data_IF_703880946465
#
_entry.id   IF_703880946465
#
_cell.length_a   1.000
_cell.length_b   1.000
_cell.length_c   1.000
_cell.angle_alpha   90.00
_cell.angle_beta   90.00
_cell.angle_gamma   90.00
#
_symmetry.space_group_name_H-M   'P 1'
#
loop_
_entity.id
_entity.type
_entity.pdbx_description
1 polymer ?
#
# COMPACT_ATOMS: atom_id res chain seq x y z
N UNK A 1 -3.54 -11.52 9.80
CA UNK A 1 -2.99 -12.91 9.60
C UNK A 1 -3.16 -13.57 8.25
N UNK A 2 -4.36 -13.51 8.23
CA UNK A 2 -4.75 -13.91 6.70
C UNK A 2 -4.32 -13.21 5.37
N UNK A 3 -3.73 -12.07 5.43
CA UNK A 3 -2.97 -11.32 4.39
C UNK A 3 -1.60 -11.58 4.13
N UNK A 4 -1.10 -12.20 5.17
CA UNK A 4 0.43 -12.35 5.35
C UNK A 4 0.67 -13.54 3.74
N UNK A 5 -0.10 -14.27 3.51
CA UNK A 5 0.38 -15.07 2.33
C UNK A 5 0.29 -13.85 1.27
N UNK A 6 -0.73 -13.58 1.15
CA UNK A 6 -0.95 -12.97 -0.28
C UNK A 6 0.08 -11.44 -0.47
N UNK A 7 0.84 -10.97 0.86
CA UNK A 7 1.34 -10.08 0.76
C UNK A 7 2.73 -10.48 0.38
N UNK A 8 3.25 -11.90 0.99
CA UNK A 8 4.18 -12.69 0.67
C UNK A 8 4.52 -12.79 -0.93
N UNK A 9 3.21 -13.39 -1.63
CA UNK A 9 3.14 -13.77 -3.15
C UNK A 9 3.23 -12.80 -3.51
N UNK A 10 2.60 -11.58 -3.08
CA UNK A 10 2.70 -9.92 -4.10
C UNK A 10 4.57 -9.65 -4.09
N UNK A 11 4.75 -9.60 -2.56
CA UNK A 11 6.53 -9.02 -2.47
C UNK A 11 7.32 -9.63 -3.25
N UNK A 12 7.22 -11.24 -3.34
CA UNK A 12 7.83 -12.33 -4.41
C UNK A 12 7.94 -11.83 -5.71
N UNK A 13 6.59 -12.11 -6.15
CA UNK A 13 6.41 -11.95 -7.60
C UNK A 13 6.81 -10.19 -8.06
N UNK A 14 6.73 -9.59 -7.16
CA UNK A 14 6.76 -7.95 -8.32
C UNK A 14 8.22 -7.47 -7.67
N UNK A 15 9.04 -8.04 -6.53
CA UNK A 15 10.49 -7.96 -5.99
C UNK A 15 9.89 -6.44 -5.12
N UNK A 16 9.18 -6.42 -4.67
CA UNK A 16 8.74 -4.67 -3.97
C UNK A 16 7.74 -5.46 -2.44
N UNK A 17 8.51 -4.17 -1.46
CA UNK A 17 7.85 -4.53 -0.48
C UNK A 17 6.25 -4.35 -0.29
N UNK A 18 5.92 -5.17 0.08
CA UNK A 18 4.24 -5.44 0.01
C UNK A 18 3.48 -4.99 1.46
N UNK A 19 2.38 -4.17 1.52
CA UNK A 19 1.74 -3.88 3.24
C UNK A 19 0.71 -3.85 2.57
N UNK A 20 0.15 -4.57 4.08
CA UNK A 20 -1.62 -4.08 4.00
C UNK A 20 -1.63 -2.51 4.63
N UNK A 21 -2.42 -1.79 4.64
CA UNK A 21 -2.80 -0.78 5.26
C UNK A 21 -3.99 0.10 5.57
N UNK A 22 -4.46 0.43 6.79
CA UNK A 22 -5.54 0.67 7.05
C UNK A 22 -5.63 1.86 7.27
N UNK A 23 -7.08 2.63 7.55
CA UNK A 23 -7.55 4.02 7.49
C UNK A 23 -7.52 4.11 9.63
N UNK A 24 -6.47 4.99 9.83
CA UNK A 24 -7.11 5.30 11.96
C UNK A 24 -7.20 6.50 11.62
N UNK A 25 -8.17 7.03 12.42
CA UNK A 25 -8.57 8.68 11.66
C UNK A 25 -8.31 9.22 10.84
N UNK A 26 -7.67 10.05 10.57
CA UNK A 26 -7.20 11.20 9.39
C UNK A 26 -5.98 10.59 8.61
N UNK A 27 -5.32 9.38 8.87
CA UNK A 27 -3.82 8.42 8.55
C UNK A 27 -4.08 7.40 8.15
N UNK A 28 -3.15 6.99 7.06
CA UNK A 28 -2.71 5.90 6.85
C UNK A 28 -1.75 4.80 7.67
N UNK A 29 -2.31 3.84 7.85
CA UNK A 29 -1.27 2.96 8.42
C UNK A 29 -1.35 1.51 7.97
N UNK A 30 0.10 1.80 8.12
CA UNK A 30 1.22 0.17 7.76
C UNK A 30 0.13 -1.02 8.39
N UNK A 31 -0.27 -1.89 8.64
CA UNK A 31 -0.43 -2.91 9.84
C UNK A 31 0.14 -4.15 9.29
N UNK A 32 0.29 -4.56 8.33
CA UNK A 32 1.27 -5.76 7.66
C UNK A 32 2.20 -4.86 6.86
N UNK A 33 3.27 -5.93 6.65
CA UNK A 33 4.87 -5.23 5.81
C UNK A 33 5.46 -6.82 5.42
N UNK A 34 5.54 -6.98 3.85
CA UNK A 34 6.51 -8.16 3.70
C UNK A 34 7.41 -7.88 2.46
N UNK A 35 8.85 -7.59 3.01
CA UNK A 35 10.12 -7.42 1.76
C UNK A 35 10.19 -8.45 1.60
N UNK A 36 10.92 -8.55 -0.19
CA UNK A 36 10.89 -9.33 -1.09
C UNK A 36 12.56 -10.33 -0.94
N UNK A 37 12.48 -11.28 -0.56
CA UNK A 37 13.63 -12.25 -0.37
C UNK A 37 14.56 -11.91 -1.12
N UNK A 38 14.89 -11.39 -2.83
CA UNK A 38 15.75 -11.65 -3.61
C UNK A 38 16.07 -10.24 -4.32
N UNK A 39 15.47 -8.92 -3.56
CA UNK A 39 16.12 -8.05 -4.49
C UNK A 39 17.14 -7.23 -3.88
N UNK A 40 18.02 -6.78 -4.84
CA UNK A 40 18.86 -5.84 -4.12
C UNK A 40 18.86 -4.59 -3.69
N UNK A 41 17.17 -3.97 -4.00
CA UNK A 41 17.26 -2.67 -3.18
C UNK A 41 15.51 -2.71 -3.10
N UNK A 42 15.25 -2.46 -1.97
CA UNK A 42 13.74 -2.24 -1.46
C UNK A 42 13.40 -0.97 -1.35
N UNK A 43 12.33 0.11 -1.04
CA UNK A 43 11.78 0.59 0.61
C UNK A 43 11.20 0.04 1.27
N UNK A 44 12.25 -0.02 2.25
CA UNK A 44 11.79 -0.80 3.83
C UNK A 44 10.85 0.02 4.51
N UNK A 45 9.41 -0.58 4.49
CA UNK A 45 8.43 -0.18 5.74
C UNK A 45 8.31 -0.92 7.24
N UNK A 46 7.90 -0.12 7.85
CA UNK A 46 7.53 -0.61 9.28
C UNK A 46 5.71 -1.10 9.47
N UNK A 47 5.95 -2.02 9.95
CA UNK A 47 4.74 -2.16 10.69
C UNK A 47 4.50 -0.97 11.15
N UNK A 48 3.48 -0.10 11.61
CA UNK A 48 3.36 0.87 12.56
C UNK A 48 3.28 2.14 11.64
N UNK A 49 4.14 2.03 10.81
CA UNK A 49 4.35 3.41 9.52
C UNK A 49 2.80 4.13 9.42
N UNK A 50 3.13 5.19 9.53
CA UNK A 50 1.98 5.83 9.58
C UNK A 50 2.07 7.52 8.72
N UNK A 51 1.49 7.60 7.92
CA UNK A 51 1.01 8.63 6.95
C UNK A 51 -0.39 9.89 6.98
N UNK A 52 -0.34 10.79 6.42
CA UNK A 52 -1.65 11.81 6.30
C UNK A 52 -2.07 11.11 4.90
N UNK A 53 -3.61 10.96 5.40
CA UNK A 53 -4.62 9.51 4.27
C UNK A 53 -4.69 10.06 3.00
N UNK A 54 -3.91 11.34 3.05
CA UNK A 54 -3.94 12.10 1.24
C UNK A 54 -2.75 12.31 0.79
N UNK A 55 -1.87 11.51 1.44
CA UNK A 55 -0.64 11.24 0.58
C UNK A 55 -0.32 9.48 0.25
N UNK A 56 0.43 9.51 -0.67
CA UNK A 56 1.01 8.15 -0.76
C UNK A 56 -0.09 7.55 -1.64
N UNK A 57 0.12 6.21 -2.11
CA UNK A 57 -0.54 5.57 -3.11
C UNK A 57 -1.91 4.55 -2.48
N UNK A 58 -1.29 4.01 -1.21
CA UNK A 58 -2.41 3.51 -0.27
C UNK A 58 -3.48 4.30 0.40
N UNK A 59 -2.95 5.53 0.50
CA UNK A 59 -4.22 6.32 1.19
C UNK A 59 -4.92 7.01 0.24
N UNK A 60 -4.84 7.06 -0.94
CA UNK A 60 -5.20 8.37 -2.02
C UNK A 60 -5.95 6.60 -2.67
N UNK A 61 -5.36 5.74 -2.59
CA UNK A 61 -6.61 4.49 -3.50
C UNK A 61 -8.11 4.41 -2.67
N UNK A 62 -7.46 4.64 -1.26
CA UNK A 62 -8.73 4.31 -0.39
C UNK A 62 -10.23 5.49 -0.18
N UNK A 63 -9.32 6.90 -0.63
CA UNK A 63 -10.26 7.76 -1.03
C UNK A 63 -10.99 7.85 -1.95
N UNK A 64 -10.44 7.32 -3.08
CA UNK A 64 -10.81 7.10 -4.31
C UNK A 64 -12.33 5.94 -4.03
N UNK A 65 -11.70 4.96 -3.91
CA UNK A 65 -12.92 3.57 -3.33
C UNK A 65 -13.87 4.64 -2.13
N UNK A 66 -13.75 5.35 -1.80
CA UNK A 66 -14.77 6.00 -0.89
C UNK A 66 -15.96 6.69 -1.39
N UNK A 67 -14.80 7.68 -2.65
CA UNK A 67 -15.56 8.66 -3.49
C UNK A 67 -16.46 7.57 -4.42
N UNK A 68 -16.68 6.45 -4.46
CA UNK A 68 -17.08 5.58 -5.27
C UNK A 68 -16.29 5.15 -6.85
N UNK A 69 -15.31 5.64 -6.38
CA UNK A 69 -14.15 5.82 -7.88
C UNK A 69 -13.16 4.78 -8.25
N UNK A 70 -13.97 3.20 -8.97
CA UNK A 70 -12.54 2.60 -8.97
C UNK A 70 -12.94 2.19 -10.51
N UNK A 71 -12.92 3.50 -11.52
CA UNK A 71 -12.46 2.96 -12.93
C UNK A 71 -11.33 2.53 -13.25
N UNK A 72 -11.43 1.37 -14.08
CA UNK A 72 -9.94 0.84 -14.70
C UNK A 72 -8.93 1.91 -14.51
N UNK A 73 -7.56 1.65 -13.82
CA UNK A 73 -7.67 -0.26 -14.22
C UNK A 73 -7.54 -0.32 -12.52
N UNK A 74 -8.36 0.51 -11.81
CA UNK A 74 -8.38 -0.24 -10.27
C UNK A 74 -7.54 0.29 -9.34
N UNK A 75 -6.59 0.79 -9.46
CA UNK A 75 -5.21 0.96 -8.79
C UNK A 75 -5.03 2.31 -8.86
N UNK A 76 -4.40 3.27 -7.62
CA UNK A 76 -3.22 3.93 -7.66
C UNK A 76 -1.51 4.14 -7.67
N UNK A 77 -1.59 4.99 -8.41
CA UNK A 77 -0.18 4.98 -8.43
C UNK A 77 0.67 6.01 -8.41
N UNK A 78 1.57 6.17 -7.22
CA UNK A 78 2.52 8.07 -6.86
C UNK A 78 3.63 7.79 -7.18
N UNK A 79 4.37 8.70 -7.03
CA UNK A 79 5.81 9.09 -6.86
C UNK A 79 6.46 9.96 -6.18
N UNK A 80 7.53 9.69 -5.63
CA UNK A 80 7.99 11.05 -4.58
C UNK A 80 7.22 11.49 -3.41
N UNK A 81 5.75 11.23 -3.10
CA UNK A 81 4.89 11.70 -1.83
C UNK A 81 5.11 11.23 -1.16
N UNK A 82 5.81 10.15 -0.46
CA UNK A 82 6.13 9.97 0.86
C UNK A 82 7.83 9.89 0.79
N UNK A 83 8.37 9.39 0.43
CA UNK A 83 10.25 9.74 -0.27
C UNK A 83 10.58 10.25 -1.33
N UNK A 84 11.37 11.12 -1.79
CA UNK A 84 12.05 11.34 -2.57
C UNK A 84 12.12 10.19 -3.32
N UNK A 85 12.32 9.90 -4.63
CA UNK A 85 12.42 8.78 -5.38
C UNK A 85 11.47 7.72 -5.19
N UNK A 86 10.92 7.39 -3.81
CA UNK A 86 9.80 6.50 -4.24
C UNK A 86 8.54 6.27 -4.85
N UNK A 87 8.56 4.73 -5.50
CA UNK A 87 7.28 4.82 -6.47
C UNK A 87 6.17 3.96 -5.64
N UNK A 88 5.07 4.01 -5.28
CA UNK A 88 4.19 3.34 -4.69
C UNK A 88 2.82 2.95 -5.85
N UNK A 89 2.25 1.56 -5.58
CA UNK A 89 1.37 1.62 -6.08
C UNK A 89 0.30 0.79 -5.22
N UNK A 90 -1.30 0.89 -5.06
CA UNK A 90 -2.42 0.58 -4.64
C UNK A 90 -3.57 -0.03 -4.86
N UNK A 91 -4.00 -1.10 -4.64
CA UNK A 91 -5.37 -1.33 -5.04
C UNK A 91 -6.38 -1.26 -3.55
N UNK A 92 -7.59 -0.82 -3.13
CA UNK A 92 -8.08 -0.82 -2.17
C UNK A 92 -9.19 -2.14 -2.43
N UNK A 93 -8.85 -2.49 -1.09
CA UNK A 93 -9.89 -3.74 -0.34
C UNK A 93 -11.07 -3.16 -0.08
N UNK A 94 -12.53 -3.70 -0.90
CA UNK A 94 -13.56 -3.43 -0.64
C UNK A 94 -14.02 -4.80 -0.32
N UNK A 95 -15.37 -4.56 0.47
CA UNK A 95 -16.10 -5.66 0.96
C UNK A 95 -15.64 -6.53 1.52
N UNK A 96 -14.84 -5.59 3.03
CA UNK A 96 -14.04 -6.47 4.03
C UNK A 96 -14.97 -5.91 5.21
N UNK A 97 -15.78 -6.95 5.80
CA UNK A 97 -16.77 -6.98 6.89
C UNK A 97 -15.80 -7.63 7.68
#
# INVERSE_FOLDING_TARGET
>A
EAALPALRSLAEDIGATAHLTLVDGAEALAVAVVEPTWTDYHVAYRAGFRHPLDRGAAGRAILAARQGGLTEPGYTLTHGELEAGASGAAAPLVGVT
#
